data_IF_742028660285
#
_entry.id   IF_742028660285
#
_cell.length_a   1.000
_cell.length_b   1.000
_cell.length_c   1.000
_cell.angle_alpha   90.00
_cell.angle_beta   90.00
_cell.angle_gamma   90.00
#
_symmetry.space_group_name_H-M   'P 1'
#
loop_
_entity.id
_entity.type
_entity.pdbx_description
1 polymer ?
#
# COMPACT_ATOMS: atom_id res chain seq x y z
N UNK A 1 5.17 -9.62 5.63
CA UNK A 1 6.61 -9.70 5.90
C UNK A 1 7.05 -10.12 5.16
N UNK A 2 8.36 -10.11 5.72
CA UNK A 2 9.49 -10.89 4.22
C UNK A 2 9.40 -12.05 4.26
N UNK A 3 9.45 -13.09 3.44
CA UNK A 3 9.39 -14.66 3.49
C UNK A 3 10.65 -15.38 2.27
N UNK A 4 11.79 -15.51 2.54
CA UNK A 4 12.79 -15.69 1.64
C UNK A 4 13.64 -14.45 1.10
N UNK A 5 13.59 -13.56 1.79
CA UNK A 5 14.08 -12.48 0.56
C UNK A 5 13.07 -11.34 0.36
N UNK A 6 12.00 -12.15 0.03
CA UNK A 6 10.48 -11.32 -0.20
C UNK A 6 9.55 -11.01 -0.01
N UNK A 7 8.85 -9.71 0.09
CA UNK A 7 8.23 -8.93 0.33
C UNK A 7 6.98 -9.86 0.17
N UNK A 8 5.90 -10.37 1.06
CA UNK A 8 4.19 -11.35 0.69
C UNK A 8 3.44 -11.33 1.75
N UNK A 9 2.48 -11.70 1.33
CA UNK A 9 1.50 -11.86 2.32
C UNK A 9 1.21 -13.41 2.80
N UNK A 10 1.52 -13.31 4.01
CA UNK A 10 2.13 -15.09 4.57
C UNK A 10 0.77 -15.71 4.01
N UNK A 11 -0.71 -15.75 4.29
CA UNK A 11 -1.78 -16.22 4.40
C UNK A 11 -2.04 -16.36 2.80
N UNK A 12 -1.19 -15.74 1.91
CA UNK A 12 -1.62 -16.12 0.77
C UNK A 12 -0.21 -17.21 0.27
N UNK A 13 0.78 -17.23 0.62
CA UNK A 13 2.14 -17.76 0.44
C UNK A 13 2.48 -18.98 0.52
N UNK A 14 2.68 -20.22 -0.20
CA UNK A 14 2.37 -21.59 0.20
C UNK A 14 3.97 -21.77 0.54
N UNK A 15 3.63 -22.73 1.81
CA UNK A 15 4.80 -23.40 2.00
C UNK A 15 6.08 -24.02 1.04
N UNK A 16 6.89 -23.78 0.67
CA UNK A 16 7.72 -24.73 0.22
C UNK A 16 8.16 -26.20 0.57
N UNK A 17 7.54 -27.13 -0.40
CA UNK A 17 7.31 -28.30 -0.77
C UNK A 17 9.10 -28.87 -0.23
N UNK A 18 9.86 -28.25 -0.64
CA UNK A 18 11.19 -28.73 -0.36
C UNK A 18 11.74 -28.94 1.36
N UNK A 19 11.82 -29.51 1.63
CA UNK A 19 12.81 -29.37 3.58
C UNK A 19 13.92 -29.67 3.42
N UNK A 20 15.02 -29.40 1.96
CA UNK A 20 16.27 -29.20 1.67
C UNK A 20 16.54 -27.96 2.56
N UNK A 21 15.91 -27.30 2.45
CA UNK A 21 16.31 -25.67 2.95
C UNK A 21 14.93 -25.19 4.07
N UNK A 22 15.91 -24.12 5.46
CA UNK A 22 14.82 -23.94 6.17
C UNK A 22 14.54 -22.52 5.57
N UNK A 23 13.28 -22.21 5.60
CA UNK A 23 12.21 -20.86 5.48
C UNK A 23 12.73 -20.18 6.19
N UNK A 24 13.17 -18.80 6.03
CA UNK A 24 13.61 -17.58 6.62
C UNK A 24 12.33 -17.05 6.65
N UNK A 25 12.04 -16.48 7.70
CA UNK A 25 11.00 -15.40 7.92
C UNK A 25 11.27 -14.33 9.22
N UNK A 26 11.28 -13.09 8.27
CA UNK A 26 11.72 -11.76 9.30
C UNK A 26 10.67 -10.52 8.58
N UNK A 27 10.48 -9.61 9.59
CA UNK A 27 9.59 -8.61 9.80
C UNK A 27 9.56 -7.91 7.94
N UNK A 28 8.98 -6.85 8.16
CA UNK A 28 9.04 -6.02 7.04
C UNK A 28 10.24 -5.20 6.89
N UNK A 29 10.75 -5.21 5.88
CA UNK A 29 12.31 -4.55 5.94
C UNK A 29 12.56 -3.09 6.49
N UNK A 30 13.30 -2.79 6.96
CA UNK A 30 13.47 -0.93 7.12
C UNK A 30 12.55 -0.60 8.25
N UNK A 31 12.02 -1.44 8.83
CA UNK A 31 10.74 -0.56 9.96
C UNK A 31 10.65 -0.86 11.31
N UNK A 32 10.74 -0.15 12.08
CA UNK A 32 10.80 -0.19 13.40
C UNK A 32 10.46 -1.88 13.96
N UNK A 33 10.73 -2.75 15.23
CA UNK A 33 10.12 -3.74 14.96
C UNK A 33 9.58 -3.52 16.52
N UNK A 34 7.95 -4.10 16.93
CA UNK A 34 7.02 -3.67 17.81
C UNK A 34 7.68 -4.79 18.95
N UNK A 35 7.49 -6.25 18.51
CA UNK A 35 8.04 -7.34 18.70
C UNK A 35 7.57 -8.54 17.61
N UNK A 36 8.50 -9.05 17.76
CA UNK A 36 8.83 -10.11 16.78
C UNK A 36 8.80 -10.30 15.30
N UNK A 37 7.56 -9.97 14.69
CA UNK A 37 6.82 -10.15 13.44
C UNK A 37 6.12 -8.24 13.09
N UNK A 38 5.80 -8.19 14.26
CA UNK A 38 5.23 -6.96 14.31
C UNK A 38 6.14 -5.61 14.43
N UNK A 39 5.63 -5.08 13.03
CA UNK A 39 6.65 -3.85 12.55
C UNK A 39 5.56 -2.58 12.88
N UNK A 40 5.89 -1.11 13.62
CA UNK A 40 5.19 0.32 13.68
C UNK A 40 5.60 0.20 12.11
N UNK A 41 3.66 0.29 12.36
CA UNK A 41 3.49 1.25 10.39
C UNK A 41 2.70 2.77 11.17
N UNK A 42 2.73 3.29 11.52
CA UNK A 42 2.77 4.73 12.07
C UNK A 42 3.50 5.61 10.64
N UNK A 43 4.17 5.37 10.96
CA UNK A 43 4.49 6.66 9.56
C UNK A 43 4.03 6.12 8.39
N UNK A 44 3.48 5.04 7.89
CA UNK A 44 2.85 4.80 6.58
C UNK A 44 1.74 5.22 6.86
N UNK A 45 1.00 4.86 7.96
CA UNK A 45 -0.77 5.27 7.89
C UNK A 45 -0.88 7.04 7.84
N UNK A 46 0.47 7.50 8.33
CA UNK A 46 0.22 8.94 8.58
C UNK A 46 0.47 9.50 6.77
N UNK A 47 1.56 8.69 6.45
CA UNK A 47 1.97 9.43 4.59
C UNK A 47 0.31 8.98 3.85
N UNK A 48 -0.04 8.04 4.13
CA UNK A 48 -1.63 8.24 3.88
C UNK A 48 -2.76 8.85 3.96
N UNK A 49 -2.38 8.95 5.25
CA UNK A 49 -3.49 10.29 5.87
C UNK A 49 -3.41 11.51 5.39
N UNK A 50 -2.02 11.43 4.77
CA UNK A 50 -1.44 12.96 4.53
C UNK A 50 -1.99 13.22 2.92
N UNK A 51 -1.95 12.53 2.49
CA UNK A 51 -2.86 13.14 0.89
C UNK A 51 -4.07 12.74 0.81
N UNK A 52 -4.59 13.25 1.83
CA UNK A 52 -5.97 13.17 1.83
C UNK A 52 -7.04 12.32 1.21
N UNK A 53 -7.21 11.00 1.44
CA UNK A 53 -7.64 10.03 1.07
C UNK A 53 -8.96 9.68 0.74
N UNK A 54 -9.88 10.65 -0.04
CA UNK A 54 -11.49 10.76 0.48
C UNK A 54 -11.78 11.70 -0.92
N UNK A 55 -12.76 11.68 -1.48
CA UNK A 55 -13.72 12.23 -2.46
C UNK A 55 -13.84 14.04 -2.17
N UNK A 56 -12.77 14.58 -2.89
CA UNK A 56 -13.45 15.82 -2.54
C UNK A 56 -14.22 16.60 -3.62
N UNK A 57 -15.13 17.56 -3.02
CA UNK A 57 -16.12 18.13 -3.88
C UNK A 57 -16.73 19.44 -3.77
N UNK A 58 -16.35 20.40 -4.57
CA UNK A 58 -16.86 21.93 -4.21
C UNK A 58 -18.65 21.97 -4.88
N UNK A 59 -19.03 21.52 -5.06
CA UNK A 59 -20.23 21.33 -5.33
C UNK A 59 -21.55 20.44 -5.00
N UNK A 60 -22.86 20.02 -4.71
CA UNK A 60 -23.28 18.67 -5.04
C UNK A 60 -23.41 17.99 -6.43
N UNK A 61 -23.86 17.44 -6.75
CA UNK A 61 -24.15 16.10 -8.22
C UNK A 61 -25.30 17.92 -8.78
N UNK A 62 -25.59 17.34 -9.96
CA UNK A 62 -26.30 18.47 -10.46
C UNK A 62 -27.68 17.91 -10.07
N UNK A 63 -28.32 16.61 -10.32
CA UNK A 63 -29.20 15.86 -10.27
C UNK A 63 -29.95 16.20 -8.45
N UNK A 64 -28.75 16.40 -7.58
CA UNK A 64 -29.15 16.02 -6.34
C UNK A 64 -28.76 14.04 -5.92
N UNK A 65 -28.41 13.63 -6.66
CA UNK A 65 -28.21 12.42 -6.61
C UNK A 65 -27.18 11.51 -6.92
N UNK A 66 -26.14 11.01 -7.64
CA UNK A 66 -24.94 10.81 -7.68
C UNK A 66 -23.80 11.25 -8.56
N UNK A 67 -22.77 11.52 -8.76
CA UNK A 67 -22.09 11.38 -9.82
C UNK A 67 -22.04 10.65 -10.59
N UNK A 68 -22.15 11.11 -11.67
CA UNK A 68 -21.97 10.62 -13.30
C UNK A 68 -20.80 9.92 -13.62
N UNK A 69 -20.29 9.13 -13.51
CA UNK A 69 -18.93 8.91 -14.38
C UNK A 69 -19.36 7.78 -14.94
N UNK A 70 -18.55 7.93 -16.56
CA UNK A 70 -18.58 6.34 -17.63
C UNK A 70 -17.83 5.07 -17.15
N UNK A 71 -18.05 4.27 -17.71
CA UNK A 71 -17.40 3.02 -17.81
C UNK A 71 -16.00 3.56 -17.80
N UNK A 72 -15.32 4.06 -19.43
CA UNK A 72 -13.88 4.75 -19.39
C UNK A 72 -13.40 5.55 -18.29
N UNK A 73 -14.16 6.29 -17.84
CA UNK A 73 -13.61 6.86 -16.55
C UNK A 73 -12.99 6.23 -15.76
N UNK A 74 -13.80 5.39 -14.59
CA UNK A 74 -14.12 4.32 -14.06
C UNK A 74 -13.02 3.32 -14.28
N UNK A 75 -12.83 2.88 -15.64
CA UNK A 75 -11.90 2.00 -15.78
C UNK A 75 -10.53 2.85 -15.33
N UNK A 76 -10.12 3.98 -15.66
CA UNK A 76 -8.87 4.12 -14.90
C UNK A 76 -8.35 3.85 -13.71
N UNK A 77 -9.04 3.70 -12.89
CA UNK A 77 -9.20 3.38 -11.43
C UNK A 77 -8.73 1.95 -11.60
N UNK A 78 -9.15 0.91 -12.19
CA UNK A 78 -8.28 -0.47 -12.07
C UNK A 78 -7.07 -0.58 -12.13
N UNK A 79 -6.49 -1.48 -10.97
CA UNK A 79 -5.09 -1.29 -10.81
C UNK A 79 -4.59 -0.69 -9.48
N UNK A 80 -5.49 0.66 -9.58
CA UNK A 80 -5.24 1.20 -8.22
C UNK A 80 -5.70 1.07 -7.00
N UNK A 81 -7.48 0.78 -6.85
CA UNK A 81 -8.15 0.92 -5.77
C UNK A 81 -8.28 -0.36 -5.15
N UNK A 82 -7.51 -1.26 -5.78
CA UNK A 82 -7.09 -2.72 -5.71
C UNK A 82 -6.21 -2.99 -4.19
N UNK A 83 -5.11 -1.91 -4.17
CA UNK A 83 -4.22 -1.81 -2.99
C UNK A 83 -4.97 -2.16 -1.59
N UNK A 84 -4.54 -2.88 -0.70
CA UNK A 84 -5.23 -3.69 0.20
C UNK A 84 -3.85 -2.94 1.70
N UNK A 85 -3.35 -2.01 1.13
CA UNK A 85 -2.35 -1.18 2.41
C UNK A 85 -1.45 -2.18 3.04
N UNK A 86 -0.88 -3.09 2.18
CA UNK A 86 -0.02 -3.99 3.32
C UNK A 86 1.04 -3.78 3.55
N UNK A 87 1.93 -2.57 2.55
CA UNK A 87 3.23 -1.67 2.64
C UNK A 87 4.11 -2.93 2.06
N UNK A 88 4.33 -4.02 1.36
CA UNK A 88 4.75 -4.84 1.07
C UNK A 88 6.09 -4.29 0.04
N UNK A 89 5.18 -3.37 -1.10
CA UNK A 89 5.98 -2.10 -1.77
C UNK A 89 6.95 -0.93 -1.73
N UNK A 90 6.13 -1.07 -0.25
CA UNK A 90 7.29 0.31 0.12
C UNK A 90 8.38 -0.12 0.91
N UNK A 91 8.10 -1.07 1.93
CA UNK A 91 9.16 -1.69 2.51
C UNK A 91 10.08 -2.68 1.46
N UNK A 92 9.73 -2.57 0.42
CA UNK A 92 10.74 -3.37 -0.55
C UNK A 92 11.45 -2.46 -1.17
N UNK A 93 11.20 -1.30 -1.21
CA UNK A 93 11.42 -0.39 -2.20
C UNK A 93 12.93 0.73 -0.95
N UNK A 94 14.42 0.69 -1.75
CA UNK A 94 15.51 1.39 -1.00
C UNK A 94 15.30 2.74 -0.84
N UNK A 95 14.53 3.23 -1.70
CA UNK A 95 14.67 4.73 -1.43
C UNK A 95 13.61 5.11 -0.35
N UNK A 96 13.02 4.17 0.01
CA UNK A 96 11.82 4.32 0.89
C UNK A 96 12.53 4.02 2.36
N UNK A 97 13.74 3.19 2.44
CA UNK A 97 14.10 2.66 3.30
C UNK A 97 15.31 3.86 3.86
N UNK A 98 15.70 4.62 3.48
CA UNK A 98 16.52 6.22 3.28
C UNK A 98 16.30 6.34 3.88
N UNK A 99 14.79 7.41 3.03
CA UNK A 99 14.34 8.24 3.39
C UNK A 99 12.87 8.37 4.01
N UNK A 100 12.27 7.27 4.77
CA UNK A 100 10.80 7.09 4.93
C UNK A 100 9.63 8.20 5.31
N UNK A 101 10.95 9.59 5.53
CA UNK A 101 9.64 10.91 6.46
C UNK A 101 9.83 11.92 5.06
N UNK A 102 10.49 11.57 4.26
CA UNK A 102 10.48 12.38 2.91
C UNK A 102 9.42 12.23 2.11
N UNK A 103 10.06 10.65 1.72
CA UNK A 103 9.49 10.52 0.40
C UNK A 103 8.72 8.95 0.73
N UNK A 104 6.87 9.45 0.22
CA UNK A 104 6.16 8.87 0.89
C UNK A 104 5.61 7.43 0.21
N UNK A 105 7.00 6.96 -0.84
CA UNK A 105 6.86 5.80 -1.17
C UNK A 105 5.36 4.73 -1.89
N UNK A 106 5.97 3.90 -2.52
CA UNK A 106 4.89 3.67 -3.71
C UNK A 106 3.82 3.20 -3.38
N UNK A 107 3.22 2.76 -1.88
CA UNK A 107 1.58 3.03 -1.46
C UNK A 107 0.88 4.19 -1.48
N UNK A 108 1.73 4.95 -0.91
CA UNK A 108 1.05 6.19 -0.52
C UNK A 108 0.49 7.42 -2.14
N UNK A 109 1.71 7.19 -2.59
CA UNK A 109 2.04 7.73 -4.09
C UNK A 109 0.79 7.18 -5.10
N UNK A 110 0.84 5.57 -4.86
CA UNK A 110 -0.57 5.09 -5.98
C UNK A 110 -1.51 5.93 -5.26
N UNK A 111 -2.04 5.45 -3.47
CA UNK A 111 -3.47 5.93 -3.65
C UNK A 111 -3.83 7.94 -3.94
N UNK A 112 -2.43 8.26 -3.53
CA UNK A 112 -2.73 10.08 -4.51
C UNK A 112 -3.14 9.75 -5.50
N UNK A 113 -2.57 8.75 -6.52
CA UNK A 113 -2.91 9.09 -8.09
C UNK A 113 -4.41 8.84 -8.18
N UNK A 114 -4.64 7.30 -7.78
CA UNK A 114 -6.38 6.79 -7.47
C UNK A 114 -7.03 8.07 -7.77
N UNK A 115 -6.79 8.96 -6.34
CA UNK A 115 -8.12 10.40 -6.43
C UNK A 115 -7.68 11.29 -7.15
N UNK A 116 -6.33 11.78 -7.64
CA UNK A 116 -5.90 12.42 -8.90
C UNK A 116 -6.72 12.31 -10.09
N UNK A 117 -6.60 10.37 -10.71
CA UNK A 117 -7.33 10.49 -11.07
C UNK A 117 -8.90 10.04 -11.38
N UNK A 118 -9.32 9.77 -10.53
CA UNK A 118 -11.18 10.27 -9.73
C UNK A 118 -11.58 11.51 -10.62
#
# INVERSE_FOLDING_TARGET
MNIDGTNTVACLKPIDADTSRATVITPLPHMYVIKDLVVDLTNFYQQYKSIEPWLKTKKPPPDGREFRQSIAERKRLDGLYECILCACCSTACPSYWWNPEEFYGPAALLHAYRWISD
#
